data_IF_186969732882
#
_entry.id   IF_186969732882
#
_cell.length_a   1.000
_cell.length_b   1.000
_cell.length_c   1.000
_cell.angle_alpha   90.00
_cell.angle_beta   90.00
_cell.angle_gamma   90.00
#
_symmetry.space_group_name_H-M   'P 1'
#
loop_
_entity.id
_entity.type
_entity.pdbx_description
1 polymer ?
#
# COMPACT_ATOMS: atom_id res chain seq x y z
N UNK A 1 -4.18 -5.85 -18.88
CA UNK A 1 -4.97 -6.40 -17.95
C UNK A 1 -5.58 -7.51 -17.61
N UNK A 2 -5.74 -8.33 -16.86
CA UNK A 2 -7.23 -9.33 -16.88
C UNK A 2 -8.04 -8.22 -15.74
N UNK A 3 -9.32 -7.87 -16.67
CA UNK A 3 -10.27 -7.45 -15.61
C UNK A 3 -11.06 -8.55 -15.14
N UNK A 4 -11.08 -8.51 -13.75
CA UNK A 4 -11.88 -9.58 -12.70
C UNK A 4 -13.05 -9.08 -12.79
N UNK A 5 -13.41 -8.25 -13.43
CA UNK A 5 -15.24 -7.42 -12.82
C UNK A 5 -16.04 -7.56 -11.64
N UNK A 6 -15.16 -7.64 -10.90
CA UNK A 6 -15.66 -7.72 -9.57
C UNK A 6 -15.52 -5.68 -8.75
N UNK A 7 -17.11 -6.06 -8.78
CA UNK A 7 -17.46 -4.30 -8.47
C UNK A 7 -17.73 -4.40 -6.72
N UNK A 8 -17.01 -3.37 -6.10
CA UNK A 8 -17.05 -3.53 -4.45
C UNK A 8 -17.90 -1.96 -4.55
N UNK A 9 -18.30 -1.46 -3.11
CA UNK A 9 -18.84 -0.32 -2.90
C UNK A 9 -17.79 0.15 -1.91
N UNK A 10 -17.35 1.03 -2.02
CA UNK A 10 -16.48 1.97 -1.17
C UNK A 10 -17.29 2.32 0.20
N UNK A 11 -16.67 1.90 1.69
CA UNK A 11 -17.36 2.17 3.16
C UNK A 11 -17.16 4.14 2.98
N UNK A 12 -18.24 4.46 4.22
CA UNK A 12 -17.90 5.45 4.21
C UNK A 12 -16.55 6.75 4.44
N UNK A 13 -15.84 5.36 4.71
CA UNK A 13 -14.49 6.24 5.31
C UNK A 13 -13.26 5.82 4.28
N UNK A 14 -13.69 5.68 2.71
CA UNK A 14 -12.98 6.21 2.28
C UNK A 14 -12.55 4.19 1.87
N UNK A 15 -12.77 3.09 2.40
CA UNK A 15 -11.97 1.84 2.56
C UNK A 15 -12.90 0.65 1.25
N UNK A 16 -11.98 0.32 0.87
CA UNK A 16 -12.54 -0.83 -0.11
C UNK A 16 -11.78 -2.06 0.39
N UNK A 17 -12.58 -3.57 0.30
CA UNK A 17 -12.59 -4.32 0.31
C UNK A 17 -11.71 -5.33 -0.69
N UNK A 18 -10.29 -6.08 -0.18
CA UNK A 18 -10.14 -6.82 -1.84
C UNK A 18 -10.84 -8.08 -1.27
N UNK A 19 -11.39 -8.90 -2.43
CA UNK A 19 -12.23 -9.86 -2.00
C UNK A 19 -11.12 -11.29 -2.11
N UNK A 20 -11.35 -12.25 -1.30
CA UNK A 20 -10.28 -13.17 -0.96
C UNK A 20 -10.12 -14.18 -2.16
N UNK A 21 -10.66 -13.96 -3.07
CA UNK A 21 -10.10 -14.74 -4.36
C UNK A 21 -8.44 -14.04 -5.07
N UNK A 22 -8.54 -12.60 -4.88
CA UNK A 22 -7.54 -11.01 -5.25
C UNK A 22 -7.09 -11.84 -4.26
N UNK A 23 -6.51 -11.66 -3.13
CA UNK A 23 -5.84 -12.28 -2.01
C UNK A 23 -5.06 -13.65 -1.89
N UNK A 24 -5.67 -14.29 -2.17
CA UNK A 24 -4.89 -15.79 -2.61
C UNK A 24 -4.49 -15.98 -3.51
N UNK A 25 -4.48 -15.14 -5.19
CA UNK A 25 -4.00 -15.28 -6.10
C UNK A 25 -2.70 -14.27 -6.20
N UNK A 26 -2.81 -13.18 -5.50
CA UNK A 26 -1.70 -11.84 -5.42
C UNK A 26 -1.26 -12.61 -3.76
N UNK A 27 -1.03 -13.54 -3.27
CA UNK A 27 -0.35 -14.47 -1.85
C UNK A 27 -0.49 -13.12 -0.76
N UNK A 28 -1.47 -11.89 -1.06
CA UNK A 28 -1.99 -10.95 0.11
C UNK A 28 -2.02 -11.63 1.45
N UNK A 29 -1.32 -11.68 2.48
CA UNK A 29 -1.91 -11.72 3.75
C UNK A 29 -2.27 -10.81 4.67
N UNK A 30 -3.10 -11.05 5.65
CA UNK A 30 -3.03 -9.99 6.88
C UNK A 30 -2.19 -9.59 7.27
N UNK A 31 -2.12 -7.66 7.34
CA UNK A 31 -1.06 -7.14 7.85
C UNK A 31 -0.08 -6.76 6.98
N UNK A 32 0.19 -7.37 5.57
CA UNK A 32 0.71 -6.85 4.99
C UNK A 32 0.79 -5.72 4.24
N UNK A 33 1.67 -4.92 3.98
CA UNK A 33 1.78 -3.55 3.39
C UNK A 33 1.98 -3.70 1.66
N UNK A 34 0.44 -2.59 1.06
CA UNK A 34 0.36 -2.50 0.40
C UNK A 34 0.68 -0.95 -0.60
N UNK A 35 1.36 -0.51 -1.60
CA UNK A 35 1.14 0.70 -2.31
C UNK A 35 0.15 1.16 -3.10
N UNK A 36 -0.21 2.34 -2.62
CA UNK A 36 -1.37 2.72 -3.63
C UNK A 36 -1.21 3.68 -4.52
N UNK A 37 -0.70 3.66 -6.28
CA UNK A 37 -0.41 4.46 -6.78
C UNK A 37 -1.61 5.09 -7.42
N UNK A 38 -1.63 6.17 -7.80
CA UNK A 38 -2.97 7.02 -8.37
C UNK A 38 -1.80 7.10 -10.08
N UNK A 39 -2.92 7.33 -10.93
CA UNK A 39 -2.29 7.16 -12.23
C UNK A 39 -2.99 8.42 -12.74
N UNK A 40 -2.83 9.28 -14.46
CA UNK A 40 -3.15 10.52 -14.88
C UNK A 40 -4.56 10.62 -15.23
N UNK A 41 -4.87 8.61 -15.54
CA UNK A 41 -6.32 8.82 -15.85
C UNK A 41 -7.33 8.09 -14.50
N UNK A 42 -6.82 8.41 -13.66
CA UNK A 42 -7.63 8.61 -12.16
C UNK A 42 -7.77 7.25 -11.33
N UNK A 43 -6.92 6.18 -12.48
CA UNK A 43 -6.62 4.68 -12.02
C UNK A 43 -6.20 4.54 -10.69
N UNK A 44 -6.57 3.67 -9.72
CA UNK A 44 -6.26 3.77 -8.45
C UNK A 44 -5.20 2.01 -9.04
N UNK A 45 -3.82 1.80 -9.05
CA UNK A 45 -3.04 0.43 -8.62
C UNK A 45 -2.96 0.26 -7.57
N UNK A 46 -2.95 -0.96 -7.08
CA UNK A 46 -2.57 -1.31 -5.44
C UNK A 46 -1.56 -2.21 -5.88
N UNK A 47 -0.35 -2.22 -5.59
CA UNK A 47 0.88 -3.05 -5.38
C UNK A 47 1.37 -3.58 -4.15
N UNK A 48 2.06 -5.10 -4.40
CA UNK A 48 3.01 -5.17 -3.09
C UNK A 48 3.90 -4.01 -2.56
N UNK A 49 3.90 -3.43 -1.25
CA UNK A 49 5.03 -2.83 -0.90
C UNK A 49 6.61 -3.65 -0.85
N UNK A 50 7.14 -3.34 -1.41
CA UNK A 50 8.39 -3.70 -1.54
C UNK A 50 9.42 -2.28 -1.13
N UNK A 51 10.21 -2.97 0.39
CA UNK A 51 11.26 -1.48 0.85
C UNK A 51 12.88 -2.01 0.14
N UNK A 52 13.00 -1.09 -0.85
CA UNK A 52 14.23 -0.66 -1.59
C UNK A 52 15.44 -0.46 -0.39
N UNK A 53 15.59 -1.63 0.57
CA UNK A 53 16.30 -1.38 1.66
C UNK A 53 17.69 -1.29 0.80
N UNK A 54 18.37 -0.47 -0.16
CA UNK A 54 19.37 0.09 -0.49
C UNK A 54 19.14 1.60 -0.46
N UNK A 55 20.13 2.42 0.42
CA UNK A 55 21.12 3.62 0.28
C UNK A 55 21.80 3.86 1.55
N UNK A 56 21.08 3.67 2.88
CA UNK A 56 21.68 4.32 3.99
C UNK A 56 21.88 3.13 5.26
N UNK A 57 22.84 2.64 5.22
CA UNK A 57 23.75 2.90 6.64
C UNK A 57 23.86 0.97 6.99
N UNK A 58 24.80 0.77 6.50
CA UNK A 58 25.25 -0.67 7.67
C UNK A 58 25.32 0.52 9.03
N UNK A 59 24.42 -0.07 10.29
CA UNK A 59 24.74 0.05 11.41
C UNK A 59 23.45 -0.63 12.07
N UNK A 60 23.85 -1.99 12.55
CA UNK A 60 23.94 -2.35 14.17
C UNK A 60 23.10 -1.63 15.01
N UNK A 61 22.39 -2.69 15.92
CA UNK A 61 21.48 -2.88 16.89
C UNK A 61 19.72 -3.23 16.45
N UNK A 62 19.53 -4.93 17.05
CA UNK A 62 18.40 -4.75 16.75
C UNK A 62 17.62 -3.79 18.12
N UNK A 63 16.63 -3.33 17.66
CA UNK A 63 15.39 -3.08 18.40
C UNK A 63 13.95 -2.97 17.55
N UNK A 64 13.60 -3.76 18.08
CA UNK A 64 12.10 -4.23 18.36
C UNK A 64 11.09 -2.82 17.85
N UNK A 65 11.35 -2.16 17.41
CA UNK A 65 10.33 -0.81 17.42
C UNK A 65 10.55 0.16 16.17
N UNK A 66 11.23 -0.66 15.06
CA UNK A 66 11.06 -0.06 13.67
C UNK A 66 10.41 0.11 13.09
N UNK A 67 8.94 1.02 13.02
CA UNK A 67 8.57 1.46 12.26
C UNK A 67 8.92 1.37 10.61
N UNK A 68 8.66 0.47 10.10
CA UNK A 68 9.43 0.85 8.77
C UNK A 68 9.70 1.76 7.86
N UNK A 69 10.60 2.90 7.07
CA UNK A 69 10.18 4.24 7.13
C UNK A 69 9.31 4.24 5.77
N UNK A 70 7.89 4.84 5.95
CA UNK A 70 7.03 4.85 5.02
C UNK A 70 8.11 5.86 3.97
N UNK A 71 7.45 5.60 2.80
CA UNK A 71 7.94 6.64 2.03
C UNK A 71 7.39 7.79 2.24
N UNK A 72 7.76 9.17 2.04
CA UNK A 72 7.53 10.16 2.60
C UNK A 72 5.68 10.74 2.45
N UNK A 73 5.06 9.97 1.61
CA UNK A 73 3.54 9.95 0.91
C UNK A 73 2.42 10.08 1.83
N UNK A 74 3.01 9.87 3.13
CA UNK A 74 1.48 10.91 4.34
C UNK A 74 1.85 11.83 4.83
N UNK A 75 2.78 12.39 3.87
CA UNK A 75 3.04 14.37 3.92
C UNK A 75 1.80 14.55 2.73
N UNK A 76 0.17 14.25 2.80
CA UNK A 76 -0.31 14.73 1.26
C UNK A 76 -2.09 15.83 2.31
N UNK A 77 -2.01 15.07 3.61
CA UNK A 77 -2.91 16.23 4.39
C UNK A 77 -2.98 17.37 4.93
N UNK A 78 -2.39 17.43 4.61
CA UNK A 78 -2.04 18.97 5.16
C UNK A 78 -2.64 20.18 3.96
N UNK A 79 -3.60 20.09 3.46
CA UNK A 79 -3.94 21.34 2.48
C UNK A 79 -4.27 22.39 3.49
N UNK A 80 -3.88 23.33 3.29
CA UNK A 80 -4.43 24.91 3.34
C UNK A 80 -5.29 25.52 4.11
N UNK A 81 -5.28 26.07 4.63
CA UNK A 81 -5.74 27.14 5.38
C UNK A 81 -5.81 28.43 4.83
#
# INVERSE_FOLDING_TARGET
>A
METTGIIRKIDDLGRIVIPREVRKRLEIREGQSMEIITDDEGRVILQKYRYEEDIYGKTGQQDDCISPPYPKAVQADREDG
#
